data_IF_252573614115
#
_entry.id   IF_252573614115
#
_cell.length_a   1.000
_cell.length_b   1.000
_cell.length_c   1.000
_cell.angle_alpha   90.00
_cell.angle_beta   90.00
_cell.angle_gamma   90.00
#
_symmetry.space_group_name_H-M   'P 1'
#
loop_
_entity.id
_entity.type
_entity.pdbx_description
1 polymer ?
#
# COMPACT_ATOMS: atom_id res chain seq x y z
N UNK A 1 27.54 -6.76 18.91
CA UNK A 1 26.95 -5.89 19.06
C UNK A 1 25.94 -6.46 20.68
N UNK A 2 25.64 -6.28 22.07
CA UNK A 2 25.03 -6.77 22.77
C UNK A 2 23.01 -6.53 21.92
N UNK A 3 22.43 -8.26 22.17
CA UNK A 3 21.22 -8.08 22.05
C UNK A 3 20.37 -6.57 22.67
N UNK A 4 20.77 -6.16 23.38
CA UNK A 4 20.02 -5.16 23.73
C UNK A 4 20.41 -3.65 22.70
N UNK A 5 20.97 -3.58 21.66
CA UNK A 5 20.76 -2.50 20.94
C UNK A 5 19.81 -2.76 19.58
N UNK A 6 18.83 -3.80 19.76
CA UNK A 6 18.37 -3.88 19.08
C UNK A 6 16.59 -3.14 19.11
N UNK A 7 16.34 -2.04 19.03
CA UNK A 7 15.12 -1.81 19.21
C UNK A 7 13.87 -2.56 19.66
N UNK A 8 13.44 -2.68 20.48
CA UNK A 8 11.83 -3.66 21.68
C UNK A 8 11.17 -3.59 20.52
N UNK A 9 10.62 -2.45 19.39
CA UNK A 9 10.00 -2.77 18.28
C UNK A 9 10.22 -4.18 17.65
N UNK A 10 11.34 -4.27 16.93
CA UNK A 10 11.50 -5.49 16.75
C UNK A 10 11.84 -6.58 16.93
N UNK A 11 11.72 -6.60 18.42
CA UNK A 11 11.19 -7.83 18.95
C UNK A 11 10.01 -8.93 19.16
N UNK A 12 9.05 -7.74 18.94
CA UNK A 12 7.63 -8.44 18.67
C UNK A 12 7.06 -9.28 18.03
N UNK A 13 7.93 -9.03 16.80
CA UNK A 13 7.23 -9.19 15.31
C UNK A 13 8.73 -9.87 14.92
N UNK A 14 9.18 -10.90 15.58
CA UNK A 14 10.27 -11.75 14.93
C UNK A 14 10.68 -12.60 13.52
N UNK A 15 8.88 -13.13 13.43
CA UNK A 15 8.62 -13.70 12.31
C UNK A 15 8.72 -13.12 11.03
N UNK A 16 8.20 -11.54 10.94
CA UNK A 16 8.06 -10.41 9.63
C UNK A 16 9.31 -9.73 9.60
N UNK A 17 10.20 -9.72 11.04
CA UNK A 17 11.64 -9.13 10.44
C UNK A 17 12.22 -9.54 9.93
N UNK A 18 12.49 -11.08 10.18
CA UNK A 18 13.11 -12.03 9.61
C UNK A 18 12.82 -11.91 8.22
N UNK A 19 11.69 -12.20 7.56
CA UNK A 19 11.26 -11.83 6.24
C UNK A 19 11.43 -10.71 5.48
N UNK A 20 11.67 -9.66 6.09
CA UNK A 20 11.99 -8.54 5.97
C UNK A 20 13.94 -8.70 5.33
N UNK A 21 14.58 -9.25 6.79
CA UNK A 21 15.81 -8.79 6.40
C UNK A 21 16.62 -10.36 5.53
N UNK A 22 15.45 -11.02 5.45
CA UNK A 22 16.06 -12.02 4.02
C UNK A 22 15.50 -11.67 2.78
N UNK A 23 14.37 -10.50 2.82
CA UNK A 23 14.29 -10.20 1.21
C UNK A 23 15.15 -9.62 0.96
N UNK A 24 15.70 -8.70 1.71
CA UNK A 24 17.05 -7.87 2.08
C UNK A 24 18.30 -8.41 1.30
N UNK A 25 18.26 -9.24 2.06
CA UNK A 25 19.41 -10.20 1.87
C UNK A 25 19.86 -10.98 0.67
N UNK A 26 18.40 -11.20 -0.50
CA UNK A 26 17.94 -11.75 -1.38
C UNK A 26 18.71 -11.01 -2.97
N UNK A 27 18.55 -9.25 -2.22
CA UNK A 27 18.80 -8.58 -3.13
C UNK A 27 19.91 -7.67 -2.86
N UNK A 28 20.65 -8.59 -2.09
CA UNK A 28 22.20 -7.61 -2.24
C UNK A 28 22.35 -6.06 -1.09
N UNK A 29 21.08 -6.19 -0.36
CA UNK A 29 21.10 -4.65 0.41
C UNK A 29 21.09 -4.84 1.70
N UNK A 30 21.88 -6.05 2.73
CA UNK A 30 22.03 -5.85 3.67
C UNK A 30 23.10 -5.71 3.90
N UNK A 31 24.39 -4.87 3.50
CA UNK A 31 25.57 -4.74 3.49
C UNK A 31 25.68 -3.88 4.93
N UNK A 32 24.80 -3.18 5.70
CA UNK A 32 24.66 -2.20 7.05
C UNK A 32 24.56 -3.25 8.09
N UNK A 33 24.01 -5.10 7.91
CA UNK A 33 23.79 -5.45 8.65
C UNK A 33 24.41 -6.97 8.92
N UNK A 34 25.64 -7.05 8.34
CA UNK A 34 26.32 -7.94 8.46
C UNK A 34 26.98 -8.42 9.49
N UNK A 35 26.28 -7.71 10.98
CA UNK A 35 26.21 -8.19 12.70
C UNK A 35 25.21 -9.45 12.95
N UNK A 36 24.39 -9.24 12.22
CA UNK A 36 22.89 -10.44 12.75
C UNK A 36 23.85 -12.07 12.20
N UNK A 37 23.47 -12.76 12.59
CA UNK A 37 23.46 -14.13 13.03
C UNK A 37 22.91 -14.37 11.32
N UNK A 38 23.65 -14.87 10.02
CA UNK A 38 23.28 -15.25 9.08
C UNK A 38 23.22 -16.64 8.70
N UNK A 39 22.92 -17.68 9.36
CA UNK A 39 22.82 -19.15 9.40
C UNK A 39 21.52 -19.11 8.58
N UNK A 40 20.70 -18.65 8.75
CA UNK A 40 19.37 -18.69 8.59
C UNK A 40 19.28 -18.38 6.90
N UNK A 41 20.27 -17.51 6.13
CA UNK A 41 20.03 -16.86 5.22
C UNK A 41 20.98 -17.82 4.13
N UNK A 42 21.93 -18.65 4.71
CA UNK A 42 22.92 -19.47 3.65
C UNK A 42 22.45 -19.60 2.19
N UNK A 43 20.81 -20.57 2.52
CA UNK A 43 20.50 -21.24 1.77
C UNK A 43 19.95 -19.86 0.54
N UNK A 44 19.66 -19.19 0.94
CA UNK A 44 18.83 -18.07 -0.19
C UNK A 44 19.59 -18.07 -1.09
N UNK A 45 21.18 -17.61 -1.21
CA UNK A 45 22.49 -17.11 -2.24
C UNK A 45 22.26 -18.32 -3.37
N UNK A 46 21.93 -19.98 -2.74
CA UNK A 46 21.99 -20.70 -4.33
C UNK A 46 20.91 -20.76 -5.18
N UNK A 47 21.33 -20.07 -6.00
CA UNK A 47 20.35 -20.43 -7.33
C UNK A 47 20.69 -19.31 -8.58
N UNK A 48 20.12 -19.52 -9.87
CA UNK A 48 19.93 -19.33 -10.69
C UNK A 48 19.77 -17.63 -10.77
N UNK A 49 18.70 -17.08 -10.12
CA UNK A 49 17.90 -15.73 -9.45
C UNK A 49 18.97 -14.86 -8.47
N UNK A 50 20.16 -15.36 -8.10
CA UNK A 50 21.45 -14.67 -7.67
C UNK A 50 22.00 -13.85 -8.60
N UNK A 51 22.58 -14.44 -9.94
CA UNK A 51 23.02 -14.25 -10.64
C UNK A 51 22.75 -12.81 -11.52
N UNK A 52 20.73 -13.37 -11.93
CA UNK A 52 20.38 -12.35 -12.61
C UNK A 52 19.87 -11.27 -11.89
N UNK A 53 19.81 -11.50 -10.76
CA UNK A 53 20.13 -9.75 -9.36
C UNK A 53 21.19 -9.06 -9.36
N UNK A 54 22.13 -10.14 -9.39
CA UNK A 54 23.73 -9.27 -9.77
C UNK A 54 23.94 -8.72 -10.48
N UNK A 55 23.11 -8.75 -11.95
CA UNK A 55 23.59 -7.77 -13.11
C UNK A 55 22.47 -6.81 -12.82
N UNK A 56 21.43 -6.31 -12.17
CA UNK A 56 20.57 -5.42 -12.03
C UNK A 56 21.42 -3.92 -10.73
N UNK A 57 20.99 -2.91 -11.33
CA UNK A 57 21.39 -1.92 -10.74
C UNK A 57 21.25 -1.69 -9.11
N UNK A 58 22.12 -1.06 -8.16
CA UNK A 58 21.42 -1.35 -6.86
C UNK A 58 19.53 -0.75 -6.48
N UNK A 59 19.55 0.56 -7.72
CA UNK A 59 17.79 1.01 -7.39
C UNK A 59 17.11 0.02 -7.93
N UNK A 60 17.25 -0.62 -9.13
CA UNK A 60 16.43 -1.84 -9.46
C UNK A 60 16.21 -3.16 -8.36
N UNK A 61 17.35 -3.54 -7.09
CA UNK A 61 17.08 -4.37 -6.58
C UNK A 61 16.23 -3.72 -5.55
N UNK A 62 16.85 -2.54 -4.90
CA UNK A 62 15.82 -2.02 -3.66
C UNK A 62 14.07 -1.73 -4.51
N UNK A 63 13.97 -1.78 -5.56
CA UNK A 63 12.39 -1.82 -6.17
C UNK A 63 11.66 -2.88 -6.25
N UNK A 64 12.60 -4.24 -6.54
CA UNK A 64 12.17 -5.23 -6.47
C UNK A 64 11.82 -6.10 -5.25
N UNK A 65 12.60 -5.65 -4.33
CA UNK A 65 12.82 -5.87 -3.03
C UNK A 65 11.28 -5.01 -1.86
N UNK A 66 11.20 -4.02 -2.52
CA UNK A 66 10.28 -3.38 -2.13
C UNK A 66 8.89 -3.74 -2.61
N UNK A 67 9.15 -4.52 -3.89
CA UNK A 67 7.66 -5.10 -4.21
C UNK A 67 7.61 -6.47 -3.53
N UNK A 68 8.43 -7.19 -3.52
CA UNK A 68 7.92 -8.70 -2.84
C UNK A 68 8.28 -8.69 -1.44
N UNK A 69 8.29 -7.32 -0.94
CA UNK A 69 7.92 -6.94 0.72
C UNK A 69 6.66 -6.90 0.91
N UNK A 70 5.77 -6.33 -0.06
CA UNK A 70 4.50 -6.28 -0.50
C UNK A 70 3.58 -4.77 -0.07
N UNK A 71 2.65 -5.12 -0.39
CA UNK A 71 1.88 -3.10 0.07
C UNK A 71 2.57 -2.35 0.88
N UNK A 72 2.92 -2.25 2.33
CA UNK A 72 3.24 -1.55 3.34
C UNK A 72 4.73 -1.03 2.41
N UNK A 73 5.61 -1.45 1.94
CA UNK A 73 6.99 -1.41 1.28
C UNK A 73 6.77 -0.53 -0.12
N UNK A 74 5.83 -0.97 -0.95
CA UNK A 74 5.79 -0.56 -2.26
C UNK A 74 5.35 1.23 -2.20
N UNK A 75 4.20 1.31 -1.04
CA UNK A 75 3.99 2.43 -0.71
C UNK A 75 5.27 3.24 -0.26
N UNK A 76 5.94 2.88 0.76
CA UNK A 76 7.19 3.93 1.25
C UNK A 76 7.99 4.08 -0.13
N UNK A 77 7.94 3.12 -0.97
CA UNK A 77 8.96 3.58 -2.25
C UNK A 77 8.60 4.42 -3.37
N UNK A 78 6.78 4.44 -3.48
CA UNK A 78 5.83 5.50 -4.28
C UNK A 78 6.03 6.96 -3.63
N UNK A 79 6.19 6.96 -2.04
CA UNK A 79 6.65 8.07 -1.06
C UNK A 79 8.10 8.48 -1.66
N UNK A 80 9.06 7.55 -1.34
CA UNK A 80 10.19 8.08 -1.71
C UNK A 80 10.21 8.62 -3.36
N UNK A 81 9.93 8.02 -3.65
CA UNK A 81 9.90 8.02 -5.54
C UNK A 81 9.81 10.00 -5.83
N UNK A 82 8.59 10.67 -4.91
CA UNK A 82 8.82 11.78 -5.19
C UNK A 82 9.41 12.34 -4.34
N UNK A 83 10.42 12.12 -3.48
CA UNK A 83 11.63 13.17 -3.23
C UNK A 83 13.21 12.44 -3.47
N UNK A 84 13.22 12.88 -4.72
CA UNK A 84 15.01 12.76 -4.92
C UNK A 84 15.86 13.12 -3.82
N UNK A 85 15.51 14.32 -3.26
CA UNK A 85 16.31 14.86 -2.49
C UNK A 85 16.63 13.95 -1.04
N UNK A 86 15.90 13.08 -0.94
CA UNK A 86 16.13 12.10 -0.01
C UNK A 86 16.82 10.99 -0.09
N UNK A 87 16.87 10.09 -1.70
CA UNK A 87 17.15 8.82 -2.39
C UNK A 87 17.83 9.09 -3.56
N UNK A 88 18.11 10.24 -3.71
CA UNK A 88 18.51 10.40 -4.97
C UNK A 88 17.86 10.30 -6.61
N UNK A 89 18.22 10.86 -7.51
CA UNK A 89 17.33 10.83 -8.99
C UNK A 89 17.44 9.49 -9.68
N UNK A 90 17.90 8.71 -9.40
CA UNK A 90 18.07 7.21 -9.92
C UNK A 90 17.56 6.55 -9.27
N UNK A 91 17.34 6.41 -7.98
CA UNK A 91 16.67 5.66 -7.16
C UNK A 91 14.91 5.99 -7.22
N UNK A 92 14.82 7.63 -7.28
CA UNK A 92 13.37 8.16 -7.28
C UNK A 92 13.12 7.74 -8.75
N UNK A 93 13.42 7.80 -9.98
CA UNK A 93 12.98 7.65 -11.10
C UNK A 93 13.20 5.90 -11.10
N UNK A 94 13.41 5.41 -10.33
CA UNK A 94 12.97 3.57 -10.50
C UNK A 94 12.32 3.07 -9.02
N UNK A 95 11.91 4.12 -8.43
CA UNK A 95 10.85 3.66 -8.12
C UNK A 95 9.15 3.96 -7.91
N UNK A 96 9.26 5.19 -8.67
CA UNK A 96 7.90 5.68 -9.87
C UNK A 96 7.88 4.64 -10.55
N UNK A 97 8.16 3.36 -10.84
CA UNK A 97 7.67 2.12 -11.49
C UNK A 97 7.28 1.09 -11.18
N UNK A 98 6.97 1.25 -9.21
CA UNK A 98 6.22 0.87 -8.79
C UNK A 98 4.67 0.56 -9.02
N UNK A 99 4.22 -0.62 -9.45
CA UNK A 99 3.01 -0.71 -9.04
C UNK A 99 2.32 -0.86 -8.36
N UNK A 100 0.57 -0.15 -7.74
CA UNK A 100 0.02 -0.42 -7.73
C UNK A 100 -0.66 -2.31 -7.89
N UNK A 101 -0.40 -3.38 -7.40
CA UNK A 101 -1.42 -4.57 -7.99
C UNK A 101 -1.13 -5.63 -6.49
N UNK A 102 -2.31 -5.86 -5.98
CA UNK A 102 -1.95 -6.47 -4.56
C UNK A 102 -3.16 -7.78 -4.95
N UNK A 103 -2.71 -9.24 -4.81
CA UNK A 103 -3.63 -10.07 -4.81
C UNK A 103 -5.07 -9.85 -4.47
N UNK A 104 -6.04 -10.09 -5.03
CA UNK A 104 -7.41 -10.01 -3.98
C UNK A 104 -7.87 -10.94 -3.49
N UNK A 105 -8.52 -10.60 -2.49
CA UNK A 105 -9.05 -11.32 -1.10
C UNK A 105 -10.11 -12.67 -1.85
N UNK A 106 -10.45 -13.23 -1.63
CA UNK A 106 -11.26 -14.11 -2.08
C UNK A 106 -12.53 -13.78 -1.59
N UNK A 107 -13.55 -14.33 -2.59
CA UNK A 107 -15.20 -13.84 -2.42
C UNK A 107 -15.81 -13.80 -1.39
N UNK A 108 -15.43 -14.93 -0.95
CA UNK A 108 -15.62 -15.67 0.81
C UNK A 108 -15.39 -14.43 1.76
N UNK A 109 -13.93 -14.04 1.51
CA UNK A 109 -13.50 -13.07 2.71
C UNK A 109 -14.22 -11.63 2.29
N UNK A 110 -14.59 -11.52 1.25
CA UNK A 110 -14.92 -9.96 0.90
C UNK A 110 -16.45 -9.98 1.97
N UNK A 111 -16.98 -10.63 0.99
CA UNK A 111 -18.13 -10.87 1.74
C UNK A 111 -18.55 -11.23 2.94
N UNK A 112 -17.83 -12.17 3.73
CA UNK A 112 -17.61 -12.01 5.43
C UNK A 112 -17.43 -10.87 6.37
N UNK A 113 -16.37 -10.14 5.17
CA UNK A 113 -16.27 -8.65 5.78
C UNK A 113 -17.27 -7.36 5.54
N UNK A 114 -17.96 -7.46 4.46
CA UNK A 114 -19.05 -6.49 4.54
C UNK A 114 -19.80 -6.96 5.34
N UNK A 115 -20.69 -8.12 5.42
CA UNK A 115 -21.53 -8.71 6.33
C UNK A 115 -21.16 -8.33 7.79
N UNK A 116 -19.74 -8.45 8.53
CA UNK A 116 -19.41 -8.35 9.51
C UNK A 116 -19.31 -6.71 9.88
N UNK A 117 -19.14 -6.23 9.18
CA UNK A 117 -18.86 -4.42 8.82
C UNK A 117 -20.54 -3.47 8.83
N UNK A 118 -21.07 -4.14 8.19
CA UNK A 118 -22.68 -3.69 7.63
C UNK A 118 -24.09 -4.37 8.65
N UNK A 119 -23.52 -5.04 9.29
CA UNK A 119 -24.58 -5.77 10.17
C UNK A 119 -25.41 -6.70 9.14
N UNK A 120 -25.44 -7.00 8.18
CA UNK A 120 -26.51 -7.55 7.23
C UNK A 120 -25.63 -8.68 6.08
N UNK A 121 -26.68 -9.63 5.45
CA UNK A 121 -26.37 -10.44 4.53
C UNK A 121 -26.51 -9.47 3.13
N UNK A 122 -24.59 -9.49 2.25
CA UNK A 122 -24.51 -8.86 1.07
C UNK A 122 -25.71 -8.53 0.31
N UNK A 123 -27.05 -10.03 -0.01
CA UNK A 123 -27.82 -9.94 -0.65
C UNK A 123 -29.41 -9.23 0.21
N UNK A 124 -28.78 -9.13 1.54
CA UNK A 124 -30.21 -8.25 2.06
C UNK A 124 -29.76 -6.96 1.31
N UNK A 125 -28.22 -6.17 1.65
CA UNK A 125 -28.12 -4.79 1.36
C UNK A 125 -27.83 -4.07 -0.48
N UNK A 126 -27.75 -5.20 -1.01
CA UNK A 126 -27.50 -5.36 -2.70
C UNK A 126 -28.22 -6.15 -3.14
N UNK A 127 -28.70 -6.00 -4.47
CA UNK A 127 -29.47 -6.86 -5.67
C UNK A 127 -28.81 -7.17 -6.14
N UNK A 128 -27.75 -6.49 -6.03
CA UNK A 128 -26.20 -7.61 -7.14
C UNK A 128 -25.15 -7.01 -6.68
N UNK A 129 -24.47 -7.92 -6.81
CA UNK A 129 -22.76 -7.55 -5.95
C UNK A 129 -21.99 -8.74 -6.97
N UNK A 130 -21.00 -8.74 -7.63
CA UNK A 130 -19.73 -8.99 -8.78
C UNK A 130 -18.61 -9.81 -7.25
N UNK A 131 -18.55 -10.77 -7.27
CA UNK A 131 -17.51 -11.83 -6.65
C UNK A 131 -16.15 -11.37 -7.25
N UNK A 132 -15.75 -10.82 -8.46
CA UNK A 132 -14.66 -10.26 -8.84
C UNK A 132 -14.58 -9.41 -8.90
N UNK A 133 -13.70 -8.46 -8.25
CA UNK A 133 -13.00 -7.20 -7.94
C UNK A 133 -12.89 -6.64 -9.30
N UNK A 134 -13.48 -5.22 -9.49
CA UNK A 134 -13.14 -4.14 -10.52
C UNK A 134 -11.78 -3.95 -10.85
N UNK A 135 -11.24 -4.00 -9.47
CA UNK A 135 -10.02 -3.25 -8.91
C UNK A 135 -9.31 -3.77 -7.74
N UNK A 136 -8.02 -4.16 -7.44
CA UNK A 136 -7.27 -4.68 -6.14
C UNK A 136 -6.28 -3.74 -6.26
N UNK A 137 -6.25 -2.78 -4.84
CA UNK A 137 -4.80 -2.16 -4.55
C UNK A 137 -4.56 -2.18 -3.20
N UNK A 138 -3.13 -1.44 -2.56
CA UNK A 138 -2.39 -1.86 -1.43
C UNK A 138 -3.09 -2.19 0.02
N UNK A 139 -4.48 -1.32 -0.23
CA UNK A 139 -5.63 -1.66 1.42
C UNK A 139 -6.62 -2.81 1.23
N UNK A 140 -6.91 -2.39 -0.27
CA UNK A 140 -8.16 -2.86 -0.20
C UNK A 140 -8.82 -3.33 -1.79
N UNK A 141 -9.59 -3.80 -1.41
CA UNK A 141 -10.32 -4.19 -3.24
C UNK A 141 -11.45 -3.38 -3.35
N UNK A 142 -12.06 -3.46 -4.84
CA UNK A 142 -13.10 -2.59 -5.20
C UNK A 142 -13.55 -3.72 -5.63
N UNK A 143 -15.21 -3.55 -5.69
CA UNK A 143 -16.27 -4.61 -6.25
C UNK A 143 -17.49 -3.77 -6.78
N UNK A 144 -18.00 -4.24 -8.10
CA UNK A 144 -19.65 -3.67 -8.69
C UNK A 144 -20.43 -4.34 -7.42
N UNK A 145 -21.33 -3.36 -7.44
CA UNK A 145 -22.72 -3.86 -6.98
C UNK A 145 -23.80 -2.99 -7.39
N UNK A 146 -24.81 -3.02 -7.08
CA UNK A 146 -26.04 -2.32 -7.44
C UNK A 146 -26.89 -2.85 -6.15
N UNK A 147 -27.33 -1.25 -5.80
CA UNK A 147 -28.50 -1.16 -4.45
C UNK A 147 -29.73 -1.34 -5.08
N UNK A 148 -30.75 -1.57 -3.87
CA UNK A 148 -32.08 -2.34 -4.21
C UNK A 148 -33.03 -1.66 -5.00
N UNK A 149 -32.84 0.01 -5.06
CA UNK A 149 -33.29 0.77 -6.01
C UNK A 149 -32.83 0.79 -7.44
N UNK A 150 -31.94 -0.14 -7.34
CA UNK A 150 -31.17 -0.24 -8.74
C UNK A 150 -30.22 0.85 -9.18
N UNK A 151 -29.43 1.38 -8.17
CA UNK A 151 -28.48 2.56 -8.50
C UNK A 151 -27.13 1.93 -8.56
N UNK A 152 -26.08 1.97 -9.31
CA UNK A 152 -25.10 1.31 -9.54
C UNK A 152 -24.14 1.51 -8.67
N UNK A 153 -23.05 1.03 -8.14
CA UNK A 153 -22.03 1.61 -6.73
C UNK A 153 -21.28 0.76 -6.91
N UNK A 154 -20.32 1.58 -6.08
CA UNK A 154 -19.05 0.63 -6.08
C UNK A 154 -18.43 0.12 -4.38
N UNK A 155 -18.03 -1.01 -3.91
CA UNK A 155 -17.85 -1.21 -2.66
C UNK A 155 -15.95 -1.47 -2.55
N UNK A 156 -15.61 -0.35 -1.81
CA UNK A 156 -14.28 -0.65 -1.65
C UNK A 156 -14.27 -1.28 -0.03
N UNK A 157 -13.19 -2.50 -0.40
CA UNK A 157 -13.38 -3.54 1.08
C UNK A 157 -12.07 -3.53 1.31
N UNK A 158 -11.51 -3.01 2.52
CA UNK A 158 -10.12 -3.55 3.11
C UNK A 158 -9.43 -5.05 3.09
N UNK A 159 -8.71 -4.75 2.64
CA UNK A 159 -7.61 -6.63 2.41
C UNK A 159 -8.08 -7.37 4.29
N UNK A 160 -8.01 -8.61 4.09
CA UNK A 160 -8.58 -9.29 5.47
C UNK A 160 -6.97 -8.96 5.78
N UNK A 161 -6.96 -8.72 7.13
CA UNK A 161 -5.91 -8.80 8.16
C UNK A 161 -4.87 -7.28 8.29
N UNK A 162 -4.66 -6.25 6.93
CA UNK A 162 -3.68 -5.63 6.09
C UNK A 162 -3.42 -4.15 7.14
N UNK A 163 -4.64 -4.04 8.51
CA UNK A 163 -4.06 -3.32 9.27
C UNK A 163 -2.97 -4.07 10.24
N UNK A 164 -3.01 -5.19 10.66
CA UNK A 164 -1.90 -5.84 11.41
C UNK A 164 -0.81 -6.02 10.82
N UNK A 165 -0.79 -6.24 9.71
CA UNK A 165 0.07 -6.34 8.53
C UNK A 165 1.01 -4.94 8.78
N UNK A 166 0.27 -3.85 8.48
CA UNK A 166 0.54 -2.72 8.20
C UNK A 166 1.22 -2.00 9.97
N UNK A 167 0.48 -2.29 10.57
CA UNK A 167 1.34 -2.28 11.74
C UNK A 167 2.84 -2.95 12.08
N UNK A 168 2.54 -3.82 12.16
CA UNK A 168 3.99 -4.79 12.17
C UNK A 168 4.93 -4.09 11.41
N UNK A 169 4.55 -3.95 9.85
CA UNK A 169 6.02 -3.50 9.06
C UNK A 169 6.02 -2.17 9.59
N UNK A 170 5.38 -1.20 9.65
CA UNK A 170 5.66 -0.04 10.33
C UNK A 170 6.76 -0.13 11.33
N UNK A 171 6.35 -1.05 12.32
CA UNK A 171 7.40 -0.99 13.39
C UNK A 171 8.73 -1.51 13.03
N UNK A 172 8.80 -1.87 11.75
CA UNK A 172 10.12 -2.94 11.47
C UNK A 172 10.67 -1.36 11.14
N UNK A 173 10.01 -0.71 10.25
CA UNK A 173 10.62 0.28 9.08
C UNK A 173 10.89 1.53 10.06
N UNK A 174 10.36 1.79 11.02
CA UNK A 174 11.29 3.03 12.53
C UNK A 174 12.05 2.40 13.10
N UNK A 175 12.29 1.10 13.18
CA UNK A 175 13.55 0.64 13.89
C UNK A 175 14.79 0.76 13.14
N UNK A 176 14.54 0.62 11.27
CA UNK A 176 15.30 0.29 10.52
C UNK A 176 15.67 1.92 10.50
N UNK A 177 15.24 2.89 10.65
CA UNK A 177 14.99 4.06 10.65
C UNK A 177 15.45 5.02 11.60
N UNK A 178 15.81 4.24 12.70
CA UNK A 178 16.89 4.46 13.67
C UNK A 178 17.74 4.14 13.58
N UNK A 179 18.46 2.87 13.41
CA UNK A 179 19.45 2.36 13.03
C UNK A 179 19.95 3.10 11.66
N UNK A 180 19.39 3.55 10.32
CA UNK A 180 20.06 4.59 9.77
C UNK A 180 20.41 5.79 10.31
N UNK A 181 19.62 6.30 11.10
CA UNK A 181 20.24 7.91 11.98
C UNK A 181 21.56 7.45 12.39
N UNK A 182 21.80 6.75 12.56
CA UNK A 182 22.88 6.26 13.65
C UNK A 182 24.23 6.22 13.09
N UNK A 183 23.82 6.28 11.42
CA UNK A 183 25.50 6.36 10.22
C UNK A 183 25.50 7.67 10.00
N UNK A 184 26.66 8.41 10.22
CA UNK A 184 27.06 9.89 9.85
C UNK A 184 26.15 10.11 8.48
N UNK A 185 26.72 9.01 7.33
CA UNK A 185 26.00 9.56 6.02
C UNK A 185 24.79 9.93 5.68
N UNK A 186 23.69 9.38 6.51
CA UNK A 186 22.05 9.18 6.59
C UNK A 186 21.70 10.50 7.61
N UNK A 187 22.30 10.47 8.88
CA UNK A 187 21.30 11.48 9.60
C UNK A 187 20.99 12.38 9.27
N UNK A 188 21.62 13.43 8.25
CA UNK A 188 21.36 14.68 7.92
C UNK A 188 19.97 14.61 6.92
N UNK A 189 19.92 13.12 6.49
CA UNK A 189 18.46 12.88 5.77
C UNK A 189 17.27 12.60 6.89
N UNK A 190 17.33 12.63 7.96
CA UNK A 190 16.38 13.06 9.13
C UNK A 190 15.25 11.41 8.97
N UNK A 191 15.95 9.75 8.79
CA UNK A 191 15.37 9.15 8.47
C UNK A 191 14.28 8.43 9.39
N UNK A 192 14.04 8.99 10.63
CA UNK A 192 13.23 8.40 11.56
C UNK A 192 12.04 9.28 11.47
N UNK A 193 12.19 10.79 11.42
CA UNK A 193 11.27 11.52 10.80
C UNK A 193 10.47 11.50 10.04
N UNK A 194 10.88 10.65 8.66
CA UNK A 194 10.52 10.47 7.49
C UNK A 194 9.40 8.83 7.30
N UNK A 195 10.38 8.02 8.45
CA UNK A 195 9.40 6.97 8.96
C UNK A 195 8.40 7.14 9.45
N UNK A 196 8.47 8.36 10.51
CA UNK A 196 7.17 8.91 10.78
C UNK A 196 6.39 9.43 10.39
N UNK A 197 6.49 10.11 9.58
CA UNK A 197 5.56 10.96 8.66
C UNK A 197 4.67 9.81 7.60
N UNK A 198 5.58 9.13 7.21
CA UNK A 198 4.88 7.52 6.51
C UNK A 198 4.31 6.76 7.45
N UNK A 199 4.19 6.61 9.12
CA UNK A 199 3.86 6.22 9.49
C UNK A 199 2.03 6.82 9.68
N UNK A 200 1.99 7.92 9.73
CA UNK A 200 1.03 9.13 9.99
C UNK A 200 0.28 8.80 8.76
N UNK A 201 0.79 9.63 7.49
CA UNK A 201 0.09 9.30 6.21
C UNK A 201 -0.82 7.48 6.12
N UNK A 202 0.30 6.46 6.39
CA UNK A 202 -0.46 5.32 5.79
C UNK A 202 -1.58 4.42 6.67
N UNK A 203 -1.45 5.32 8.20
CA UNK A 203 -2.32 4.46 9.32
C UNK A 203 -3.71 5.65 8.82
N UNK A 204 -3.39 6.74 8.34
CA UNK A 204 -4.74 7.61 8.19
C UNK A 204 -5.49 6.56 6.49
N UNK A 205 -4.97 5.85 5.84
CA UNK A 205 -5.54 5.55 5.03
C UNK A 205 -6.71 4.14 5.43
N UNK A 206 -5.78 3.23 6.66
CA UNK A 206 -6.70 2.53 7.06
C UNK A 206 -8.17 3.01 7.52
N UNK A 207 -8.56 3.98 7.86
CA UNK A 207 -10.23 4.20 8.00
C UNK A 207 -10.54 4.50 7.20
N UNK A 208 -11.44 4.54 6.08
CA UNK A 208 -12.05 4.88 5.01
C UNK A 208 -13.45 5.90 5.31
N UNK A 209 -13.51 6.48 6.64
CA UNK A 209 -14.02 7.15 6.92
C UNK A 209 -13.60 8.74 6.87
N UNK A 210 -12.43 8.17 6.59
CA UNK A 210 -11.42 9.88 6.23
C UNK A 210 -11.89 9.98 4.94
N UNK A 211 -11.82 9.02 3.84
CA UNK A 211 -11.81 9.08 2.25
C UNK A 211 -13.45 9.84 2.17
N UNK A 212 -14.62 8.80 2.80
CA UNK A 212 -16.00 9.47 2.88
C UNK A 212 -15.82 10.76 3.33
N UNK A 213 -15.69 11.20 4.18
CA UNK A 213 -15.58 12.62 4.55
C UNK A 213 -15.31 13.56 3.62
N UNK A 214 -13.65 13.30 2.89
CA UNK A 214 -13.55 13.84 2.17
C UNK A 214 -13.98 14.29 0.52
N UNK A 215 -14.95 12.96 0.27
CA UNK A 215 -15.70 12.58 -0.84
C UNK A 215 -16.84 14.25 -0.54
N UNK A 216 -18.13 14.03 0.91
CA UNK A 216 -18.74 14.90 1.31
C UNK A 216 -17.94 16.20 1.26
N UNK A 217 -17.01 16.75 1.50
CA UNK A 217 -16.39 17.82 1.72
C UNK A 217 -16.16 18.12 -0.08
N UNK A 218 -15.79 17.54 -0.57
CA UNK A 218 -15.39 17.91 -2.05
C UNK A 218 -16.99 18.14 -2.78
N UNK A 219 -17.76 17.71 -2.79
CA UNK A 219 -18.77 17.35 -3.32
C UNK A 219 -19.39 18.60 -2.88
N UNK A 220 -19.20 19.35 -1.77
CA UNK A 220 -19.96 20.97 -1.02
C UNK A 220 -19.23 21.94 -1.81
N UNK A 221 -17.64 21.50 -2.14
CA UNK A 221 -16.82 22.80 -2.69
C UNK A 221 -17.14 22.80 -4.10
N UNK A 222 -17.62 22.09 -4.77
CA UNK A 222 -17.35 21.77 -6.22
C UNK A 222 -18.90 21.84 -6.86
N UNK A 223 -20.05 22.29 -5.55
CA UNK A 223 -21.08 22.23 -6.22
C UNK A 223 -21.86 22.73 -7.20
N UNK A 224 -21.34 23.75 -7.51
CA UNK A 224 -21.72 24.72 -8.77
C UNK A 224 -20.41 24.73 -10.01
N UNK A 225 -19.79 23.79 -9.56
CA UNK A 225 -18.74 23.52 -11.10
C UNK A 225 -19.30 22.01 -11.98
N UNK A 226 -20.23 22.44 -13.39
CA UNK A 226 -20.13 21.58 -14.20
C UNK A 226 -19.29 20.21 -14.45
N UNK A 227 -18.31 21.01 -14.47
CA UNK A 227 -17.17 20.26 -15.04
C UNK A 227 -16.18 19.33 -13.86
N UNK A 228 -16.89 19.13 -12.80
CA UNK A 228 -16.29 18.12 -11.84
C UNK A 228 -17.70 17.26 -10.86
N UNK A 229 -17.50 16.31 -11.29
CA UNK A 229 -18.30 15.38 -10.48
C UNK A 229 -17.83 14.53 -9.61
N UNK A 230 -18.21 14.71 -8.48
CA UNK A 230 -18.02 14.08 -6.86
C UNK A 230 -18.58 12.61 -6.98
N UNK A 231 -18.29 11.70 -6.71
CA UNK A 231 -18.90 10.16 -6.44
C UNK A 231 -19.92 10.29 -5.65
N UNK A 232 -21.87 10.69 -5.07
CA UNK A 232 -22.18 10.53 -4.00
C UNK A 232 -21.58 9.15 -3.21
N UNK A 233 -21.51 9.66 -2.11
CA UNK A 233 -21.01 8.52 -0.59
C UNK A 233 -22.20 7.93 -0.25
N UNK A 234 -22.31 6.31 0.52
CA UNK A 234 -23.60 5.93 0.86
C UNK A 234 -23.02 5.39 2.32
N UNK A 235 -23.69 6.61 3.31
CA UNK A 235 -23.11 6.77 4.15
C UNK A 235 -23.34 5.40 5.60
N UNK A 236 -24.77 4.65 4.96
CA UNK A 236 -25.22 3.70 5.58
C UNK A 236 -24.96 2.77 5.59
N UNK A 237 -24.31 2.40 3.94
CA UNK A 237 -23.46 1.30 3.87
C UNK A 237 -21.77 1.71 3.81
N UNK A 238 -21.17 2.25 4.63
CA UNK A 238 -19.68 2.68 4.92
C UNK A 238 -19.52 2.98 6.43
N UNK A 239 -18.45 2.23 6.43
CA UNK A 239 -17.66 2.35 7.69
C UNK A 239 -16.27 2.73 7.51
N UNK A 240 -15.44 1.89 8.87
CA UNK A 240 -14.06 2.52 8.73
C UNK A 240 -12.85 1.82 7.60
N UNK A 241 -13.92 0.18 6.80
CA UNK A 241 -13.30 -1.12 6.64
C UNK A 241 -13.77 -1.24 5.39
N UNK A 242 -15.36 -0.39 5.10
CA UNK A 242 -15.79 -0.42 4.11
C UNK A 242 -16.32 0.82 3.41
N UNK A 243 -16.19 0.82 2.12
CA UNK A 243 -16.44 2.56 1.55
C UNK A 243 -17.73 1.70 0.08
N UNK A 244 -18.74 2.15 0.33
CA UNK A 244 -19.82 2.52 -0.64
C UNK A 244 -19.67 4.11 -1.48
N UNK A 245 -19.92 4.03 -2.85
CA UNK A 245 -19.93 5.22 -3.46
C UNK A 245 -20.47 5.29 -5.01
N UNK A 246 -21.03 6.23 -5.58
CA UNK A 246 -21.70 5.76 -6.86
C UNK A 246 -20.57 5.35 -7.81
N UNK A 247 -20.97 4.29 -8.63
CA UNK A 247 -20.16 4.19 -9.98
C UNK A 247 -20.11 5.54 -10.86
N UNK A 248 -18.84 5.51 -11.26
CA UNK A 248 -18.50 6.52 -12.33
C UNK A 248 -17.84 5.78 -13.40
N UNK A 249 -18.39 6.16 -14.68
CA UNK A 249 -17.67 5.53 -16.10
C UNK A 249 -17.00 6.69 -16.64
N UNK A 250 -15.72 6.57 -17.21
CA UNK A 250 -15.35 7.33 -17.92
C UNK A 250 -14.05 6.79 -18.33
N UNK A 251 -12.86 7.50 -18.33
CA UNK A 251 -11.50 7.48 -19.48
C UNK A 251 -10.54 7.86 -18.47
N UNK A 252 -9.71 7.11 -18.03
CA UNK A 252 -9.05 7.43 -16.75
C UNK A 252 -7.83 7.69 -17.15
N UNK A 253 -7.43 8.71 -16.45
CA UNK A 253 -6.20 10.15 -16.84
C UNK A 253 -4.80 9.50 -17.36
N UNK A 254 -4.35 7.99 -16.97
CA UNK A 254 -3.54 7.55 -17.34
C UNK A 254 -4.05 6.85 -18.50
N UNK A 255 -4.73 7.36 -19.35
CA UNK A 255 -4.96 6.46 -20.57
C UNK A 255 -4.62 8.08 -21.51
N UNK A 256 -3.78 8.77 -21.82
CA UNK A 256 -3.63 9.84 -22.12
C UNK A 256 -3.78 10.13 -23.65
N UNK A 257 -3.76 8.76 -24.14
CA UNK A 257 -3.67 8.53 -26.03
C UNK A 257 -5.03 8.26 -26.17
N UNK A 258 -5.63 8.26 -25.29
CA UNK A 258 -7.14 7.43 -25.73
C UNK A 258 -7.81 8.76 -25.47
N UNK A 259 -7.78 9.55 -23.99
CA UNK A 259 -8.07 11.33 -23.60
C UNK A 259 -8.18 12.27 -25.43
N UNK A 260 -6.86 11.90 -25.65
CA UNK A 260 -6.49 12.95 -26.84
C UNK A 260 -6.89 12.79 -28.16
N UNK A 261 -7.21 10.91 -28.28
CA UNK A 261 -8.17 10.75 -29.23
C UNK A 261 -9.59 10.62 -29.05
N UNK A 262 -10.28 10.80 -28.19
CA UNK A 262 -11.92 11.69 -27.95
C UNK A 262 -12.23 12.87 -28.06
N UNK A 263 -11.16 13.43 -28.28
CA UNK A 263 -11.00 15.27 -28.12
C UNK A 263 -11.03 15.58 -27.24
N UNK A 264 -10.37 15.18 -25.62
CA UNK A 264 -10.01 15.60 -24.75
C UNK A 264 -8.65 16.57 -24.79
N UNK A 265 -8.40 17.61 -24.26
CA UNK A 265 -7.41 18.31 -24.34
C UNK A 265 -6.65 17.89 -22.71
#
# INVERSE_FOLDING_TARGET
>A
MKLSSIPHRIYRNVSRAREVIAVLIKYGLADGFSQLPLEFAKDLFKGPAGDALARNTRATRIRLALSELGPTFIKLGQILSTRPELVGIELAAELQKLQEDAPADPPETVRAMIEAELGQPVEELFSEFDERPLASASIGQVHHARLRDGEPVVIKVQHAGIESKIRVDLEIILGMAQLAEMHPDFKNYRPTATAAEFQRTLLRELDFGREERNLLQFATIFRDDPRIHIPRSYSELSTSRVLTMERLHGIKLAEADRLIAEGFD
#
